data_IF_262799292174
#
_entry.id   IF_262799292174
#
_cell.length_a   1.000
_cell.length_b   1.000
_cell.length_c   1.000
_cell.angle_alpha   90.00
_cell.angle_beta   90.00
_cell.angle_gamma   90.00
#
_symmetry.space_group_name_H-M   'P 1'
#
loop_
_entity.id
_entity.type
_entity.pdbx_description
1 polymer ?
#
# COMPACT_ATOMS: atom_id res chain seq x y z
N UNK A 1 40.78 9.19 -63.78
CA UNK A 1 41.06 9.87 -62.10
C UNK A 1 39.97 10.64 -61.52
N UNK A 2 38.58 9.76 -61.61
CA UNK A 2 37.26 9.84 -61.23
C UNK A 2 36.46 9.10 -60.36
N UNK A 3 36.94 7.88 -59.45
CA UNK A 3 36.12 6.85 -59.04
C UNK A 3 36.44 6.94 -57.78
N UNK A 4 37.01 7.82 -57.32
CA UNK A 4 37.21 7.98 -55.73
C UNK A 4 36.71 8.74 -55.18
N UNK A 5 35.79 9.56 -55.12
CA UNK A 5 34.91 10.93 -54.65
C UNK A 5 33.66 10.00 -54.33
N UNK A 6 33.45 9.15 -55.06
CA UNK A 6 31.76 8.35 -54.79
C UNK A 6 31.36 7.42 -53.99
N UNK A 7 32.52 6.53 -53.03
CA UNK A 7 32.56 5.95 -52.63
C UNK A 7 33.13 6.93 -51.12
N UNK A 8 33.91 7.35 -50.93
CA UNK A 8 33.70 8.56 -49.79
C UNK A 8 32.47 9.06 -49.53
N UNK A 9 31.77 9.97 -50.77
CA UNK A 9 30.37 10.09 -50.53
C UNK A 9 29.40 9.59 -49.99
N UNK A 10 29.33 7.99 -50.45
CA UNK A 10 28.49 7.16 -49.56
C UNK A 10 28.67 6.80 -48.32
N UNK A 11 29.87 6.66 -47.99
CA UNK A 11 30.27 6.44 -46.46
C UNK A 11 29.67 7.40 -45.80
N UNK A 12 29.79 8.47 -46.56
CA UNK A 12 29.74 9.67 -45.15
C UNK A 12 28.07 10.10 -45.29
N UNK A 13 26.99 9.78 -45.88
CA UNK A 13 25.79 9.59 -46.32
C UNK A 13 25.34 8.62 -44.98
N UNK A 14 25.74 7.12 -44.31
CA UNK A 14 25.47 6.05 -44.23
C UNK A 14 25.44 6.90 -42.81
N UNK A 15 26.56 7.27 -42.59
CA UNK A 15 26.77 7.61 -41.12
C UNK A 15 25.94 8.59 -40.75
N UNK A 16 25.44 9.78 -41.40
CA UNK A 16 24.75 10.58 -40.72
C UNK A 16 23.32 10.12 -40.78
N UNK A 17 22.83 8.86 -41.34
CA UNK A 17 21.72 7.96 -40.97
C UNK A 17 21.43 7.22 -40.03
N UNK A 18 22.80 7.14 -39.30
CA UNK A 18 22.64 6.23 -38.26
C UNK A 18 22.97 7.29 -37.05
N UNK A 19 23.16 8.45 -36.76
CA UNK A 19 22.60 9.26 -35.64
C UNK A 19 21.19 9.84 -35.48
N UNK A 20 19.94 9.38 -36.19
CA UNK A 20 18.63 9.53 -35.92
C UNK A 20 18.23 8.48 -34.85
N UNK A 21 19.04 8.38 -33.65
CA UNK A 21 18.39 7.65 -32.83
C UNK A 21 16.93 8.17 -32.32
N UNK A 22 16.19 7.46 -31.75
CA UNK A 22 14.91 7.19 -31.39
C UNK A 22 14.91 7.62 -30.49
N UNK A 23 15.02 9.23 -30.43
CA UNK A 23 14.20 9.53 -28.95
C UNK A 23 13.14 8.99 -28.45
N UNK A 24 13.11 8.04 -27.36
CA UNK A 24 11.71 8.02 -26.66
C UNK A 24 11.29 9.63 -25.92
N UNK A 25 10.49 10.78 -26.45
CA UNK A 25 9.97 11.26 -25.83
C UNK A 25 8.95 11.10 -24.62
N UNK A 26 9.39 11.07 -23.28
CA UNK A 26 8.71 10.95 -22.15
C UNK A 26 7.31 11.93 -21.56
N UNK A 27 6.21 11.40 -22.09
CA UNK A 27 5.28 12.11 -21.68
C UNK A 27 4.63 11.79 -20.53
N UNK A 28 4.43 12.56 -19.34
CA UNK A 28 3.67 12.44 -18.37
C UNK A 28 2.71 13.66 -18.73
N UNK A 29 1.50 12.91 -17.85
CA UNK A 29 0.47 13.61 -17.27
C UNK A 29 -0.49 12.97 -16.32
N UNK A 30 -1.03 14.22 -15.68
CA UNK A 30 -1.50 14.02 -14.57
C UNK A 30 -2.91 13.84 -14.75
N UNK A 31 -3.42 12.65 -14.07
CA UNK A 31 -4.74 11.95 -13.52
C UNK A 31 -5.65 11.98 -12.59
N UNK A 32 -6.40 11.74 -12.31
CA UNK A 32 -7.10 11.71 -11.42
C UNK A 32 -7.14 10.70 -10.71
N UNK A 33 -6.28 10.24 -8.98
CA UNK A 33 -6.19 9.23 -8.59
C UNK A 33 -7.34 8.06 -8.48
N UNK A 34 -8.33 8.53 -8.55
CA UNK A 34 -9.90 7.73 -8.38
C UNK A 34 -9.45 6.52 -9.69
N UNK A 35 -9.28 7.08 -10.77
CA UNK A 35 -8.66 6.04 -12.07
C UNK A 35 -7.90 4.82 -12.06
N UNK A 36 -8.50 3.90 -12.27
CA UNK A 36 -7.74 2.77 -12.36
C UNK A 36 -7.17 2.21 -13.49
N UNK A 37 -5.32 2.49 -13.18
CA UNK A 37 -4.50 2.26 -14.02
C UNK A 37 -3.58 1.17 -14.19
N UNK A 38 -3.61 -0.04 -14.96
CA UNK A 38 -3.04 -1.28 -14.62
C UNK A 38 -2.15 -1.06 -15.62
N UNK A 39 -1.00 -0.95 -15.64
CA UNK A 39 0.65 -0.61 -16.45
C UNK A 39 1.52 -2.62 -16.58
N UNK A 40 1.13 -3.14 -15.78
CA UNK A 40 2.22 -4.02 -15.31
C UNK A 40 1.30 -5.31 -15.06
N UNK A 41 0.05 -4.80 -14.51
CA UNK A 41 -0.40 -6.44 -13.70
C UNK A 41 0.29 -6.43 -12.01
N UNK A 42 1.24 -5.77 -11.63
CA UNK A 42 1.88 -5.74 -9.68
C UNK A 42 0.81 -4.99 -9.09
N UNK A 43 1.12 -5.25 -8.39
CA UNK A 43 0.50 -4.41 -7.37
C UNK A 43 0.48 -3.19 -7.49
N UNK A 44 -0.79 -2.17 -7.57
CA UNK A 44 -0.39 -0.62 -7.42
C UNK A 44 -1.66 -0.10 -6.62
N UNK A 45 -2.09 1.36 -6.37
CA UNK A 45 -2.32 2.14 -5.60
C UNK A 45 -3.82 1.83 -5.72
N UNK A 46 -4.63 1.38 -7.18
CA UNK A 46 -6.05 0.19 -6.72
C UNK A 46 -5.94 -0.40 -6.10
N UNK A 47 -5.27 -1.39 -5.91
CA UNK A 47 -5.06 -2.36 -5.14
C UNK A 47 -5.14 -2.64 -3.90
N UNK A 48 -4.08 -1.48 -3.56
CA UNK A 48 -4.35 -0.63 -2.18
C UNK A 48 -5.65 -0.38 -1.84
N UNK A 49 -5.80 0.79 -2.47
CA UNK A 49 -7.06 1.62 -1.61
C UNK A 49 -8.16 0.47 -1.88
N UNK A 50 -8.76 -0.43 -2.76
CA UNK A 50 -9.37 -1.18 -2.93
C UNK A 50 -9.74 -2.20 -1.87
N UNK A 51 -8.71 -2.88 -1.68
CA UNK A 51 -8.74 -4.04 -1.01
C UNK A 51 -9.09 -3.29 0.67
N UNK A 52 -8.13 -1.80 0.73
CA UNK A 52 -8.49 -1.41 2.26
C UNK A 52 -9.78 -0.94 2.68
N UNK A 53 -10.78 -0.43 1.78
CA UNK A 53 -11.95 -0.28 1.89
C UNK A 53 -12.99 -1.77 2.36
N UNK A 54 -12.78 -2.54 1.54
CA UNK A 54 -13.00 -3.51 1.28
C UNK A 54 -13.15 -4.60 2.50
N UNK A 55 -11.84 -4.64 3.17
CA UNK A 55 -11.82 -5.22 4.24
C UNK A 55 -12.07 -4.77 5.53
N UNK A 56 -11.70 -3.19 5.52
CA UNK A 56 -12.13 -2.49 6.59
C UNK A 56 -13.49 -2.38 6.98
N UNK A 57 -14.32 -2.03 5.58
CA UNK A 57 -15.77 -2.27 6.09
C UNK A 57 -16.78 -3.57 6.36
N UNK A 58 -15.65 -4.97 5.79
CA UNK A 58 -16.51 -6.48 6.33
C UNK A 58 -15.81 -6.72 8.06
N UNK A 59 -14.44 -5.76 8.26
CA UNK A 59 -14.26 -6.36 9.38
C UNK A 59 -15.15 -5.69 10.72
N UNK A 60 -15.58 -4.00 10.16
CA UNK A 60 -16.17 -3.26 11.27
C UNK A 60 -18.43 -3.50 10.99
N UNK A 61 -18.78 -4.59 10.07
CA UNK A 61 -19.69 -5.28 10.00
C UNK A 61 -19.55 -6.58 11.15
N UNK A 62 -18.84 -6.89 11.32
CA UNK A 62 -18.25 -8.29 12.25
C UNK A 62 -18.75 -8.29 13.32
N UNK A 63 -19.75 -9.18 14.56
CA UNK A 63 -20.03 -9.32 15.38
C UNK A 63 -19.27 -8.83 17.00
N UNK A 64 -17.73 -8.73 16.84
CA UNK A 64 -16.82 -8.54 18.00
C UNK A 64 -17.08 -6.86 17.95
N UNK A 65 -17.21 -6.02 17.42
CA UNK A 65 -17.45 -4.58 17.76
C UNK A 65 -18.74 -4.44 18.37
N UNK A 66 -20.18 -5.50 17.61
CA UNK A 66 -21.09 -4.88 18.56
C UNK A 66 -20.68 -5.32 19.88
N UNK A 67 -20.66 -6.56 20.23
CA UNK A 67 -20.52 -7.30 21.27
C UNK A 67 -19.53 -6.92 22.23
N UNK A 68 -18.23 -5.91 21.68
CA UNK A 68 -17.32 -5.21 22.69
C UNK A 68 -17.95 -3.83 22.93
N UNK A 69 -18.89 -3.13 22.17
CA UNK A 69 -19.59 -1.72 22.33
C UNK A 69 -20.79 -2.28 23.26
N UNK A 70 -21.63 -3.51 23.76
CA UNK A 70 -22.37 -3.85 24.37
C UNK A 70 -21.76 -4.09 25.68
N UNK A 71 -20.38 -4.89 25.63
CA UNK A 71 -20.10 -5.40 26.95
C UNK A 71 -19.52 -4.03 27.69
N UNK A 72 -18.55 -3.24 26.85
CA UNK A 72 -17.56 -2.39 27.66
C UNK A 72 -18.81 -0.76 27.65
N UNK A 73 -19.89 -0.70 27.13
CA UNK A 73 -20.12 0.81 26.71
C UNK A 73 -19.57 1.85 26.06
N UNK A 74 -18.49 1.30 25.17
CA UNK A 74 -17.39 2.57 24.97
C UNK A 74 -17.22 1.90 23.70
N UNK A 75 -17.12 2.89 22.70
CA UNK A 75 -15.79 2.11 21.26
C UNK A 75 -14.73 1.09 21.48
N UNK A 76 -14.56 0.44 20.95
CA UNK A 76 -13.10 -0.61 21.06
C UNK A 76 -12.10 0.55 20.52
N UNK A 77 -10.99 0.67 21.10
CA UNK A 77 -9.45 1.18 20.75
C UNK A 77 -9.23 0.45 19.59
N UNK A 78 -8.32 0.91 18.44
CA UNK A 78 -8.05 -0.26 17.39
C UNK A 78 -6.70 0.65 17.13
N UNK A 79 -5.25 -0.35 16.84
CA UNK A 79 -4.01 0.04 16.49
C UNK A 79 -3.83 -1.11 15.15
N UNK A 80 -3.28 -0.47 14.22
CA UNK A 80 -2.74 -1.48 12.96
C UNK A 80 -1.30 -1.59 13.03
N UNK A 81 -0.90 -2.94 13.33
CA UNK A 81 0.19 -3.49 13.81
C UNK A 81 1.02 -3.53 12.74
N UNK A 82 2.03 -5.11 11.93
CA UNK A 82 2.73 -5.39 10.92
C UNK A 82 1.59 -5.86 9.76
N UNK A 83 1.44 -4.93 8.83
CA UNK A 83 1.45 -6.34 7.20
C UNK A 83 2.69 -6.61 6.80
N UNK A 84 2.72 -7.65 6.50
CA UNK A 84 4.06 -8.74 6.40
C UNK A 84 3.74 -8.98 4.48
N UNK A 85 4.78 -8.59 3.64
CA UNK A 85 4.96 -8.42 2.67
C UNK A 85 5.56 -10.32 2.35
N UNK A 86 4.92 -10.95 1.52
CA UNK A 86 5.49 -12.43 1.29
C UNK A 86 4.79 -12.62 -0.19
N UNK A 87 5.09 -11.17 -0.70
CA UNK A 87 4.91 -11.98 -2.31
C UNK A 87 6.36 -11.75 -2.68
N UNK A 88 6.37 -12.00 -3.90
CA UNK A 88 7.39 -11.70 -4.99
C UNK A 88 7.75 -10.30 -5.50
N UNK A 89 6.65 -9.38 -4.92
CA UNK A 89 7.48 -7.96 -5.55
C UNK A 89 7.69 -7.02 -4.59
N UNK A 90 8.31 -6.29 -4.67
CA UNK A 90 8.57 -4.81 -3.34
C UNK A 90 7.30 -4.42 -3.38
N UNK A 91 6.31 -4.72 -2.34
CA UNK A 91 5.28 -3.37 -2.15
C UNK A 91 5.28 -3.02 -1.11
N UNK A 92 5.45 -1.72 -1.23
CA UNK A 92 5.19 -0.56 -0.20
C UNK A 92 3.57 -0.96 0.81
N UNK A 93 3.83 -1.70 2.00
CA UNK A 93 3.19 -2.02 2.18
C UNK A 93 2.44 -0.78 3.60
N UNK A 94 3.66 -0.02 3.82
CA UNK A 94 3.33 1.25 4.14
C UNK A 94 2.43 2.24 3.93
N UNK A 95 2.19 1.82 2.63
CA UNK A 95 0.99 2.81 1.47
C UNK A 95 -0.35 2.23 2.18
N UNK A 96 -0.15 0.96 1.86
CA UNK A 96 -1.58 -0.24 2.43
C UNK A 96 -2.50 0.25 3.79
N UNK A 97 -0.84 0.24 5.02
CA UNK A 97 -1.25 0.49 6.39
C UNK A 97 -1.87 1.44 6.37
N UNK A 98 -1.65 2.99 5.96
CA UNK A 98 -2.09 4.31 5.93
C UNK A 98 -3.52 4.33 4.93
N UNK A 99 -3.86 2.94 4.30
CA UNK A 99 -5.13 3.14 3.83
C UNK A 99 -6.06 2.98 4.82
N UNK A 100 -5.63 1.34 5.22
CA UNK A 100 -6.51 0.91 6.46
C UNK A 100 -6.65 1.75 7.70
N UNK A 101 -5.41 2.35 7.84
CA UNK A 101 -5.69 3.21 9.37
C UNK A 101 -6.52 4.38 8.89
N UNK A 102 -6.54 5.05 7.67
CA UNK A 102 -7.31 6.39 7.32
C UNK A 102 -8.83 5.65 7.10
N UNK A 103 -9.29 4.38 6.35
CA UNK A 103 -10.39 3.96 6.57
C UNK A 103 -11.04 3.58 7.83
N UNK A 104 -10.44 2.99 8.76
CA UNK A 104 -10.27 3.08 10.50
C UNK A 104 -11.16 4.07 11.23
N UNK A 105 -10.18 5.27 11.27
CA UNK A 105 -9.92 6.52 11.36
C UNK A 105 -11.49 7.00 10.86
N UNK A 106 -11.59 7.11 9.75
CA UNK A 106 -13.11 7.86 9.30
C UNK A 106 -14.25 6.84 9.67
N UNK A 107 -14.37 5.64 9.64
CA UNK A 107 -15.29 5.01 9.91
C UNK A 107 -16.22 5.86 11.24
N UNK A 108 -15.23 6.24 11.93
CA UNK A 108 -15.91 6.71 13.67
C UNK A 108 -16.82 5.76 14.57
N UNK A 109 -16.67 4.23 14.04
CA UNK A 109 -17.27 3.53 14.66
C UNK A 109 -16.12 2.76 15.49
N UNK A 110 -14.65 3.19 15.85
CA UNK A 110 -13.61 2.84 16.38
C UNK A 110 -13.04 3.65 16.89
N UNK A 111 -12.51 3.79 18.54
CA UNK A 111 -10.87 4.55 18.57
C UNK A 111 -10.00 4.42 17.94
N UNK A 112 -9.17 5.02 16.76
CA UNK A 112 -7.92 4.73 16.12
C UNK A 112 -6.99 4.91 16.87
N UNK A 113 -5.71 4.50 17.22
CA UNK A 113 -4.12 5.12 17.69
C UNK A 113 -3.39 4.84 16.67
N UNK A 114 -2.39 6.11 17.27
CA UNK A 114 -1.16 5.93 16.91
C UNK A 114 -0.37 4.33 16.83
N UNK A 115 0.55 4.08 15.58
CA UNK A 115 1.23 2.89 15.59
C UNK A 115 2.61 2.90 16.33
N UNK A 116 3.20 2.12 16.39
CA UNK A 116 4.34 1.64 17.32
C UNK A 116 5.50 3.10 17.31
N UNK A 117 5.82 3.23 15.68
CA UNK A 117 6.91 4.27 14.78
C UNK A 117 5.95 5.96 15.51
N UNK A 118 5.03 6.04 15.48
CA UNK A 118 4.34 7.54 15.90
C UNK A 118 3.73 7.78 17.22
N UNK A 119 3.74 6.81 17.79
CA UNK A 119 4.27 6.98 19.44
C UNK A 119 5.46 6.94 20.07
N UNK A 120 6.41 6.74 19.60
CA UNK A 120 7.81 6.83 19.84
C UNK A 120 8.21 8.60 19.80
N UNK A 121 7.79 8.74 18.17
CA UNK A 121 7.47 10.22 18.06
C UNK A 121 6.90 11.26 18.93
N UNK A 122 5.80 11.05 19.42
CA UNK A 122 4.81 11.65 20.14
C UNK A 122 5.26 11.56 22.11
N UNK A 123 5.97 10.38 22.00
CA UNK A 123 6.31 10.53 23.49
C UNK A 123 7.85 10.98 23.98
N UNK A 124 8.54 11.50 22.68
CA UNK A 124 9.74 12.27 22.33
C UNK A 124 9.06 13.69 22.72
N UNK A 125 8.25 14.39 21.57
CA UNK A 125 7.51 15.62 21.79
C UNK A 125 7.08 15.79 22.97
N UNK A 126 6.42 15.20 24.10
CA UNK A 126 6.15 15.05 25.03
C UNK A 126 7.00 15.39 26.32
N UNK A 127 8.03 14.84 26.23
CA UNK A 127 9.35 15.04 26.91
C UNK A 127 9.58 16.17 27.04
N UNK A 128 9.89 16.53 25.38
CA UNK A 128 10.24 18.12 25.18
C UNK A 128 9.25 19.03 25.71
N UNK A 129 8.16 19.15 25.48
CA UNK A 129 7.32 19.79 26.09
C UNK A 129 7.05 19.85 27.86
N UNK A 130 7.67 18.63 28.04
CA UNK A 130 7.71 19.03 29.74
C UNK A 130 8.57 20.39 30.37
N UNK A 131 9.96 20.32 29.48
CA UNK A 131 10.71 21.12 29.71
C UNK A 131 10.79 22.75 28.83
N UNK A 132 10.09 22.81 28.11
CA UNK A 132 10.17 24.06 26.86
C UNK A 132 8.78 24.18 27.27
N UNK A 133 7.78 23.98 27.72
CA UNK A 133 6.10 24.35 27.24
C UNK A 133 5.91 24.91 29.06
N UNK A 134 4.66 25.67 28.67
CA UNK A 134 4.13 26.66 29.93
C UNK A 134 3.52 25.28 30.50
N UNK A 135 3.25 25.01 32.06
CA UNK A 135 2.50 23.79 33.14
C UNK A 135 1.11 24.25 32.15
N UNK A 136 0.42 24.78 31.71
CA UNK A 136 -0.46 24.61 31.35
C UNK A 136 -0.94 24.32 30.03
N UNK A 137 -0.50 23.84 29.19
CA UNK A 137 -0.16 23.58 27.83
C UNK A 137 0.25 22.37 27.56
N UNK A 138 1.18 21.92 28.57
CA UNK A 138 2.68 20.38 28.25
C UNK A 138 1.54 19.59 28.52
N UNK A 139 1.85 18.41 27.98
CA UNK A 139 0.55 17.29 27.91
C UNK A 139 1.64 16.14 29.18
N UNK A 140 1.43 15.81 29.92
CA UNK A 140 1.77 14.79 30.36
C UNK A 140 1.82 13.43 30.10
N UNK A 141 3.10 12.67 30.50
CA UNK A 141 3.62 11.13 29.72
C UNK A 141 2.19 10.50 31.13
N UNK A 142 1.97 9.50 30.28
CA UNK A 142 1.15 7.98 31.02
C UNK A 142 -0.24 8.49 30.49
N UNK A 143 -0.98 8.95 30.08
CA UNK A 143 -1.99 9.58 29.39
C UNK A 143 -2.92 8.92 27.84
N UNK A 144 -1.47 7.84 27.51
CA UNK A 144 -2.11 7.32 26.26
C UNK A 144 -3.26 6.47 26.39
N UNK A 145 -4.07 6.60 25.70
CA UNK A 145 -5.17 5.33 25.68
C UNK A 145 -4.61 4.07 24.89
N UNK A 146 -4.84 3.10 25.70
CA UNK A 146 -4.47 1.89 25.47
C UNK A 146 -5.54 1.26 24.33
N UNK A 147 -4.68 0.62 23.12
CA UNK A 147 -5.63 -0.38 22.20
C UNK A 147 -6.24 -1.71 22.95
N UNK A 148 -7.69 -1.82 22.37
CA UNK A 148 -8.18 -2.75 22.76
C UNK A 148 -7.81 -4.13 21.64
N UNK A 149 -7.44 -4.15 20.21
CA UNK A 149 -7.29 -5.08 19.30
C UNK A 149 -6.36 -4.07 18.52
N UNK A 150 -5.63 -5.48 18.06
CA UNK A 150 -4.52 -4.72 16.78
C UNK A 150 -5.04 -5.74 15.68
N UNK A 151 -5.27 -4.97 14.44
CA UNK A 151 -4.99 -5.34 13.40
C UNK A 151 -3.68 -5.69 12.82
N UNK A 152 -3.79 -6.81 12.14
CA UNK A 152 -2.59 -7.15 11.26
C UNK A 152 -2.61 -7.94 10.11
N UNK A 153 -2.20 -8.52 9.49
CA UNK A 153 -1.93 -9.12 8.27
C UNK A 153 -0.21 -9.43 7.48
N UNK A 154 -0.92 -10.26 6.12
CA UNK A 154 -0.19 -10.40 4.84
C UNK A 154 -0.65 -10.21 3.80
N UNK A 155 0.47 -9.83 2.94
CA UNK A 155 -0.01 -9.92 1.67
C UNK A 155 1.01 -11.32 1.08
N UNK A 156 0.52 -12.01 -0.21
CA UNK A 156 1.00 -12.83 -0.79
C UNK A 156 0.57 -12.99 -2.41
N UNK A 157 1.58 -13.78 -3.10
CA UNK A 157 1.46 -14.17 -4.12
C UNK A 157 1.56 -15.19 -4.63
N UNK A 158 0.71 -15.89 -5.84
CA UNK A 158 1.35 -17.03 -6.66
C UNK A 158 1.25 -16.33 -8.15
N UNK A 159 2.25 -17.35 -8.57
CA UNK A 159 2.97 -16.77 -9.71
C UNK A 159 2.26 -17.38 -10.75
N UNK A 160 1.94 -17.86 -11.93
CA UNK A 160 1.73 -18.74 -13.33
C UNK A 160 2.23 -18.08 -14.45
N UNK A 161 3.07 -18.55 -15.02
CA UNK A 161 3.57 -18.00 -16.29
C UNK A 161 4.01 -18.98 -17.50
N UNK A 162 3.04 -18.36 -18.18
CA UNK A 162 3.20 -19.37 -19.77
C UNK A 162 2.62 -19.26 -21.17
N UNK A 163 3.35 -19.45 -22.37
CA UNK A 163 3.60 -18.81 -23.45
C UNK A 163 3.39 -17.54 -23.82
N UNK A 164 4.20 -16.48 -22.80
CA UNK A 164 3.78 -15.68 -22.94
C UNK A 164 2.89 -14.75 -22.34
N UNK A 165 1.88 -14.78 -21.53
CA UNK A 165 0.51 -15.13 -20.63
C UNK A 165 1.09 -15.14 -19.34
N UNK A 166 0.95 -14.11 -18.37
CA UNK A 166 1.55 -14.22 -16.54
C UNK A 166 0.20 -13.68 -16.52
N UNK A 167 0.21 -15.22 -15.33
CA UNK A 167 -1.02 -14.60 -14.27
C UNK A 167 -0.84 -14.73 -12.93
N UNK A 168 -0.92 -13.21 -12.27
CA UNK A 168 -0.53 -13.46 -10.99
C UNK A 168 -1.66 -13.23 -10.12
N UNK A 169 -1.65 -14.09 -8.69
CA UNK A 169 -2.61 -13.99 -7.87
C UNK A 169 -2.28 -13.47 -6.83
N UNK A 170 -2.90 -12.32 -6.27
CA UNK A 170 -2.65 -11.52 -4.94
C UNK A 170 -3.82 -12.36 -3.79
N UNK A 171 -3.48 -12.45 -2.51
CA UNK A 171 -3.82 -13.09 -1.70
C UNK A 171 -3.59 -11.65 -0.60
N UNK A 172 -4.62 -11.32 -0.07
CA UNK A 172 -4.03 -10.65 1.08
C UNK A 172 -5.15 -11.28 2.55
N UNK A 173 -4.56 -11.04 3.40
CA UNK A 173 -5.06 -11.44 4.87
C UNK A 173 -4.90 -11.05 5.88
N UNK A 174 -5.71 -10.21 6.30
CA UNK A 174 -6.44 -9.54 7.65
C UNK A 174 -6.82 -10.29 8.81
N UNK A 175 -6.42 -9.50 10.15
CA UNK A 175 -7.00 -10.48 11.53
C UNK A 175 -7.17 -9.26 11.85
N UNK A 176 -8.08 -9.76 13.36
CA UNK A 176 -8.37 -8.64 14.00
C UNK A 176 -8.14 -9.41 15.71
N UNK A 177 -7.29 -8.78 16.40
CA UNK A 177 -6.82 -9.62 17.40
C UNK A 177 -6.89 -9.07 18.68
N UNK A 178 -7.28 -9.34 19.68
CA UNK A 178 -8.03 -9.37 21.12
C UNK A 178 -6.72 -9.04 21.87
N UNK A 179 -6.24 -8.28 22.54
CA UNK A 179 -4.85 -7.95 22.95
C UNK A 179 -5.05 -8.20 24.38
N UNK A 180 -5.96 -8.23 25.04
CA UNK A 180 -6.10 -9.08 26.50
C UNK A 180 -6.09 -10.38 26.88
N UNK A 181 -6.91 -11.26 25.54
CA UNK A 181 -6.59 -12.54 25.33
C UNK A 181 -6.24 -13.97 24.67
N UNK A 182 -5.55 -12.18 23.17
CA UNK A 182 -4.75 -12.89 22.17
C UNK A 182 -6.11 -13.68 20.98
N UNK A 183 -7.25 -13.55 21.38
CA UNK A 183 -8.09 -14.38 20.76
C UNK A 183 -8.28 -13.58 19.05
N UNK A 184 -8.68 -14.19 18.16
CA UNK A 184 -8.82 -13.56 16.38
C UNK A 184 -10.40 -13.98 16.99
N UNK A 185 -10.52 -12.27 16.76
CA UNK A 185 -12.41 -11.98 17.08
C UNK A 185 -12.74 -11.67 14.99
N UNK A 186 -12.11 -11.63 14.05
CA UNK A 186 -12.37 -11.42 13.44
C UNK A 186 -11.19 -12.01 12.38
N UNK A 187 -11.27 -12.39 11.51
CA UNK A 187 -10.29 -12.89 9.79
C UNK A 187 -10.95 -12.41 8.65
N UNK A 188 -10.50 -11.99 7.78
CA UNK A 188 -10.93 -11.50 6.22
C UNK A 188 -10.02 -12.03 5.57
N UNK A 189 -10.45 -12.38 4.10
CA UNK A 189 -9.49 -12.74 3.09
C UNK A 189 -9.69 -11.95 2.13
N UNK A 190 -8.70 -11.03 1.26
CA UNK A 190 -9.09 -10.31 -0.53
C UNK A 190 -8.37 -11.25 -1.24
N UNK A 191 -9.06 -11.20 -2.57
CA UNK A 191 -8.10 -11.97 -3.48
C UNK A 191 -8.22 -11.39 -5.00
N UNK A 192 -7.08 -10.87 -5.54
CA UNK A 192 -7.18 -10.14 -6.55
C UNK A 192 -6.41 -11.15 -7.63
N UNK A 193 -6.64 -10.87 -9.32
CA UNK A 193 -6.02 -12.00 -9.85
C UNK A 193 -6.20 -11.06 -10.92
N UNK A 194 -4.98 -10.93 -11.73
CA UNK A 194 -4.62 -9.76 -12.60
C UNK A 194 -3.76 -11.20 -13.97
N UNK A 195 -4.24 -10.86 -15.22
CA UNK A 195 -3.48 -11.53 -16.39
C UNK A 195 -2.96 -10.74 -16.84
N UNK A 196 -1.62 -10.69 -17.21
CA UNK A 196 -1.06 -10.07 -18.61
C UNK A 196 -0.62 -10.57 -19.62
N UNK A 197 -0.84 -10.70 -20.64
CA UNK A 197 -0.67 -11.22 -22.24
C UNK A 197 -0.15 -10.45 -23.02
N UNK A 198 1.67 -10.80 -23.26
CA UNK A 198 2.29 -9.96 -24.76
C UNK A 198 2.20 -10.52 -25.09
N UNK A 199 1.64 -8.86 -26.43
CA UNK A 199 0.75 -9.08 -27.59
C UNK A 199 1.95 -9.25 -28.46
N UNK A 200 2.60 -10.53 -29.00
CA UNK A 200 3.47 -10.71 -30.13
C UNK A 200 3.30 -9.97 -31.37
N UNK A 201 4.36 -9.24 -31.22
CA UNK A 201 4.45 -7.98 -32.92
C UNK A 201 4.88 -8.79 -33.85
N UNK A 202 3.82 -9.17 -34.85
CA UNK A 202 4.54 -10.20 -35.77
C UNK A 202 5.06 -9.08 -37.02
N UNK A 203 6.17 -9.20 -37.50
CA UNK A 203 6.53 -8.47 -38.42
C UNK A 203 6.67 -9.29 -39.51
#
# INVERSE_FOLDING_TARGET
>A
MTQTNGRFLCVMVCAVLALAGCGHELKVTRVDAGVVTDLSGRWNDTDSRMVAEAMVKEALQYPWLGNFSQAKGRQPVVVVGTVVNNSHEHISVQTFITDLERELTNSQKVTFVAGKGERDEVRTERKEQAVYASEETQKAPGKEIGADYMMKGTIATILDEADGTKAVFYQVDLQMIDLENNTKVWYGQKKIKKVVEKKRTVF
#
